data_IF_011268588415
#
_entry.id   IF_011268588415
#
_cell.length_a   1.000
_cell.length_b   1.000
_cell.length_c   1.000
_cell.angle_alpha   90.00
_cell.angle_beta   90.00
_cell.angle_gamma   90.00
#
_symmetry.space_group_name_H-M   'P 1'
#
loop_
_entity.id
_entity.type
_entity.pdbx_description
1 polymer ?
#
# COMPACT_ATOMS: atom_id res chain seq x y z
N UNK A 1 -11.83 33.15 24.80
CA UNK A 1 -12.85 32.25 23.67
C UNK A 1 -12.98 30.85 23.74
N UNK A 2 -13.53 30.21 24.31
CA UNK A 2 -13.26 29.30 23.99
C UNK A 2 -14.27 28.57 22.84
N UNK A 3 -12.86 28.03 21.95
CA UNK A 3 -12.93 27.32 20.42
C UNK A 3 -13.52 26.06 21.01
N UNK A 4 -14.76 26.01 20.00
CA UNK A 4 -15.80 24.47 20.72
C UNK A 4 -14.98 23.21 20.56
N UNK A 5 -15.21 22.44 21.60
CA UNK A 5 -14.51 21.85 21.39
C UNK A 5 -14.54 20.63 19.86
N UNK A 6 -15.72 20.66 19.16
CA UNK A 6 -15.08 20.25 18.10
C UNK A 6 -14.71 20.63 16.93
N UNK A 7 -14.28 22.60 16.97
CA UNK A 7 -13.57 23.02 16.27
C UNK A 7 -12.09 22.81 16.54
N UNK A 8 -11.54 22.26 17.61
CA UNK A 8 -10.59 21.87 18.03
C UNK A 8 -9.84 20.44 17.42
N UNK A 9 -11.00 19.62 17.44
CA UNK A 9 -11.04 18.24 16.87
C UNK A 9 -10.17 18.33 15.86
N UNK A 10 -10.53 18.81 14.79
CA UNK A 10 -10.75 18.92 13.36
C UNK A 10 -9.74 20.02 13.07
N UNK A 11 -8.78 20.61 14.14
CA UNK A 11 -8.03 21.67 13.57
C UNK A 11 -7.22 21.34 12.47
N UNK A 12 -6.63 21.64 11.12
CA UNK A 12 -5.81 21.37 10.47
C UNK A 12 -5.62 20.34 9.88
N UNK A 13 -6.10 19.77 9.62
CA UNK A 13 -7.34 18.52 8.80
C UNK A 13 -7.17 18.51 7.51
N UNK A 14 -6.16 17.84 6.80
CA UNK A 14 -5.48 18.08 5.74
C UNK A 14 -4.68 18.63 5.51
N UNK A 15 -4.43 19.65 6.24
CA UNK A 15 -3.14 20.23 6.01
C UNK A 15 -1.71 20.24 6.63
N UNK A 16 -1.20 18.99 7.28
CA UNK A 16 -0.41 18.59 7.69
C UNK A 16 0.10 16.83 7.22
N UNK A 17 1.11 16.61 7.00
CA UNK A 17 1.41 15.10 6.63
C UNK A 17 2.61 15.14 5.78
N UNK A 18 3.04 14.18 4.69
CA UNK A 18 4.22 13.92 4.29
C UNK A 18 3.54 13.36 2.81
N UNK A 19 4.42 13.20 2.03
CA UNK A 19 3.90 12.78 0.29
C UNK A 19 2.92 11.13 0.51
N UNK A 20 3.51 10.41 1.51
CA UNK A 20 3.08 9.37 1.37
C UNK A 20 1.75 9.61 2.77
N UNK A 21 1.40 10.21 3.31
CA UNK A 21 -0.07 10.16 4.34
C UNK A 21 0.01 11.83 4.86
N UNK A 22 -1.57 11.46 4.91
CA UNK A 22 -1.60 12.98 5.56
C UNK A 22 -1.96 12.65 7.22
N UNK A 23 -1.27 13.29 8.21
CA UNK A 23 -1.33 12.95 9.46
C UNK A 23 -1.11 14.43 10.39
N UNK A 24 -1.81 14.45 11.27
CA UNK A 24 -1.12 15.48 12.44
C UNK A 24 -0.47 15.44 13.60
N UNK A 25 0.72 14.09 13.12
CA UNK A 25 1.65 13.96 13.89
C UNK A 25 2.67 13.13 13.36
N UNK A 26 3.95 13.29 13.65
CA UNK A 26 5.46 12.77 13.47
C UNK A 26 5.24 11.65 14.60
N UNK A 27 6.04 10.15 14.21
CA UNK A 27 6.37 9.06 15.11
C UNK A 27 7.81 9.05 15.57
N UNK A 28 8.36 8.54 16.47
CA UNK A 28 9.57 8.66 17.18
C UNK A 28 9.57 7.08 17.11
N UNK A 29 10.89 7.26 15.99
CA UNK A 29 11.61 5.75 15.35
C UNK A 29 12.27 4.88 16.73
N UNK A 30 11.90 4.13 17.15
CA UNK A 30 12.30 3.09 17.97
C UNK A 30 13.85 2.83 18.15
N UNK A 31 13.69 2.57 16.87
CA UNK A 31 15.41 1.84 15.96
C UNK A 31 16.35 3.00 16.15
N UNK A 32 16.39 4.24 16.07
CA UNK A 32 16.95 5.17 15.94
C UNK A 32 16.98 6.41 16.72
N UNK A 33 16.00 6.06 17.73
CA UNK A 33 15.08 7.72 18.25
C UNK A 33 14.97 8.91 17.58
N UNK A 34 15.36 9.13 16.16
CA UNK A 34 15.10 10.26 15.36
C UNK A 34 13.07 10.32 15.26
N UNK A 35 12.98 11.88 14.76
CA UNK A 35 11.57 11.93 14.46
C UNK A 35 11.27 11.69 13.04
N UNK A 36 10.26 11.47 12.45
CA UNK A 36 10.08 10.81 10.92
C UNK A 36 8.02 11.22 11.23
N UNK A 37 7.84 11.47 9.83
CA UNK A 37 6.81 12.28 9.33
C UNK A 37 5.62 11.14 8.85
N UNK A 38 6.65 9.62 8.52
CA UNK A 38 6.17 8.48 8.91
C UNK A 38 7.02 7.25 8.69
N UNK A 39 6.76 6.05 8.78
CA UNK A 39 7.86 4.89 8.61
C UNK A 39 8.47 4.95 7.15
N UNK A 40 7.76 5.47 5.66
CA UNK A 40 8.41 5.32 4.62
C UNK A 40 8.93 6.74 4.79
N UNK A 41 8.76 7.87 5.08
CA UNK A 41 9.74 8.94 5.62
C UNK A 41 10.83 8.58 6.36
N UNK A 42 10.91 7.79 7.35
CA UNK A 42 12.12 7.37 8.01
C UNK A 42 12.94 6.38 6.68
N UNK A 43 12.60 4.86 6.53
CA UNK A 43 13.19 4.24 5.38
C UNK A 43 13.77 4.95 4.08
N UNK A 44 13.20 5.83 3.77
CA UNK A 44 13.75 6.74 2.83
C UNK A 44 14.91 7.81 3.39
N UNK A 45 15.17 8.08 4.89
CA UNK A 45 15.92 8.63 4.97
C UNK A 45 17.24 7.69 5.56
N UNK A 46 17.23 6.56 5.91
CA UNK A 46 18.27 5.65 6.32
C UNK A 46 19.22 5.52 5.67
N UNK A 47 20.32 5.05 5.71
CA UNK A 47 21.79 5.65 4.84
C UNK A 47 22.00 3.67 5.01
N UNK A 48 21.81 3.33 6.42
CA UNK A 48 22.05 1.61 5.97
C UNK A 48 20.77 0.85 5.69
N UNK A 49 20.17 1.15 5.29
CA UNK A 49 18.61 0.53 5.09
C UNK A 49 18.30 -0.38 5.79
N UNK A 50 18.24 0.85 6.95
CA UNK A 50 17.55 -0.28 8.25
C UNK A 50 16.03 0.25 7.81
N UNK A 51 15.01 -0.99 8.24
CA UNK A 51 13.67 -0.28 7.88
C UNK A 51 12.82 -0.23 9.59
N UNK A 52 12.30 0.58 9.49
CA UNK A 52 10.88 1.25 11.02
C UNK A 52 10.09 0.04 11.33
N UNK A 53 10.35 -0.63 11.94
CA UNK A 53 9.05 -1.89 12.48
C UNK A 53 7.60 -0.62 13.08
N UNK A 54 6.85 -0.83 12.14
CA UNK A 54 5.57 0.01 12.50
C UNK A 54 4.58 -0.50 13.95
N UNK A 55 4.72 -1.55 14.75
CA UNK A 55 4.20 -1.84 15.57
C UNK A 55 5.29 -1.59 16.74
N UNK A 56 6.36 -1.43 16.37
CA UNK A 56 7.45 -1.05 17.76
C UNK A 56 7.34 0.60 17.92
N UNK A 57 6.14 0.94 17.76
CA UNK A 57 5.96 2.95 17.48
C UNK A 57 5.55 3.10 19.06
N UNK A 58 5.70 3.31 19.95
CA UNK A 58 5.30 3.71 20.95
C UNK A 58 4.84 5.10 21.78
N UNK A 59 5.54 6.07 20.56
CA UNK A 59 5.07 7.13 20.74
C UNK A 59 5.06 8.37 19.71
N UNK A 60 4.05 9.41 19.59
CA UNK A 60 4.11 10.59 18.47
C UNK A 60 4.09 11.69 18.84
N UNK A 61 4.24 12.69 18.12
CA UNK A 61 4.36 14.03 18.58
C UNK A 61 3.55 14.91 17.58
N UNK A 62 2.60 15.75 18.09
CA UNK A 62 1.60 16.32 17.41
C UNK A 62 2.20 17.12 16.96
N UNK A 63 1.99 17.47 15.47
CA UNK A 63 2.15 18.71 14.64
C UNK A 63 1.79 19.79 14.64
N UNK A 64 0.19 19.77 15.83
CA UNK A 64 -0.10 21.49 16.04
C UNK A 64 0.07 21.94 17.44
N UNK A 65 0.60 21.13 18.30
CA UNK A 65 1.69 22.00 19.42
C UNK A 65 2.22 21.26 19.92
N UNK A 66 3.34 20.27 19.17
CA UNK A 66 4.96 19.76 19.37
C UNK A 66 4.46 19.19 20.84
N UNK A 67 3.40 18.58 21.40
CA UNK A 67 3.42 17.55 22.37
C UNK A 67 4.19 15.86 22.09
N UNK A 68 4.45 15.80 23.04
CA UNK A 68 4.75 14.21 22.58
C UNK A 68 4.00 13.87 23.86
N UNK A 69 3.28 12.61 23.39
CA UNK A 69 3.01 11.43 23.68
C UNK A 69 2.86 10.22 23.46
N UNK A 70 2.03 8.75 24.13
CA UNK A 70 2.25 7.94 23.95
C UNK A 70 1.15 7.78 22.29
N UNK A 71 1.32 6.61 21.87
CA UNK A 71 0.15 6.29 20.99
C UNK A 71 -1.31 6.65 20.53
N UNK A 72 -1.79 7.40 20.34
CA UNK A 72 -2.96 7.90 20.38
C UNK A 72 -4.20 8.30 19.30
N UNK A 73 -5.18 8.53 18.86
CA UNK A 73 -6.04 9.22 17.85
C UNK A 73 -5.79 10.44 18.34
N UNK A 74 -6.53 10.97 19.40
CA UNK A 74 -6.45 12.37 20.28
C UNK A 74 -5.01 12.62 20.84
N UNK A 75 -5.06 13.86 20.44
CA UNK A 75 -3.77 15.09 21.37
C UNK A 75 -4.26 15.09 22.58
N UNK A 76 -3.58 14.64 23.99
CA UNK A 76 -3.93 14.99 25.03
C UNK A 76 -3.59 16.29 25.42
N UNK A 77 -3.10 17.15 24.80
CA UNK A 77 -2.78 18.53 25.53
C UNK A 77 -3.36 19.48 24.49
N UNK A 78 -3.81 19.36 23.35
CA UNK A 78 -4.61 20.22 22.48
C UNK A 78 -5.76 20.00 22.06
N UNK A 79 -6.28 18.41 22.03
CA UNK A 79 -7.66 17.81 21.91
C UNK A 79 -7.72 17.74 20.32
N UNK A 80 -6.68 17.74 19.66
CA UNK A 80 -6.70 17.67 18.28
C UNK A 80 -6.94 15.90 17.95
N UNK A 81 -7.92 15.67 16.63
CA UNK A 81 -7.42 13.95 16.26
C UNK A 81 -6.59 14.17 15.41
N UNK A 82 -5.50 12.97 15.41
CA UNK A 82 -4.04 13.08 14.66
C UNK A 82 -4.18 12.13 13.52
N UNK A 83 -5.64 11.92 12.69
CA UNK A 83 -5.53 11.06 11.75
C UNK A 83 -7.00 10.87 11.78
N UNK A 84 -7.70 10.82 11.20
CA UNK A 84 -9.69 10.99 10.71
C UNK A 84 -9.89 8.94 10.86
N UNK A 85 -8.53 8.56 10.03
CA UNK A 85 -8.66 7.23 10.70
C UNK A 85 -7.28 6.91 11.15
N UNK A 86 -7.71 6.11 12.12
CA UNK A 86 -6.56 5.51 13.27
C UNK A 86 -6.73 4.02 12.82
N UNK A 87 -5.80 3.27 12.96
CA UNK A 87 -5.15 1.62 13.36
C UNK A 87 -4.14 1.93 14.91
N UNK A 88 -4.86 1.22 15.88
CA UNK A 88 -4.42 1.16 17.11
C UNK A 88 -3.09 -0.44 16.86
N UNK A 89 -3.28 -1.23 16.15
CA UNK A 89 -2.57 -2.18 15.95
C UNK A 89 -1.33 -1.93 14.90
N UNK A 90 -1.71 -1.23 14.06
CA UNK A 90 -0.65 -0.43 12.75
C UNK A 90 0.24 0.64 13.33
N UNK A 91 -0.47 1.19 14.48
CA UNK A 91 -0.23 2.56 14.55
C UNK A 91 -0.01 3.74 13.67
N UNK A 92 -1.14 3.52 12.88
CA UNK A 92 -1.27 4.24 11.68
C UNK A 92 -2.64 4.97 11.58
N UNK A 93 -2.14 6.66 11.05
CA UNK A 93 -3.26 7.73 11.66
C UNK A 93 -2.76 8.44 9.63
N UNK A 94 -4.16 8.55 8.91
CA UNK A 94 -4.46 8.98 7.92
C UNK A 94 -5.62 9.87 7.71
N UNK A 95 -5.36 11.27 7.80
CA UNK A 95 -7.09 12.16 7.39
C UNK A 95 -7.47 11.71 6.38
N UNK A 96 -6.59 11.02 4.92
CA UNK A 96 -7.36 10.92 3.71
C UNK A 96 -8.34 9.13 3.73
N UNK A 97 -9.49 9.91 4.32
CA UNK A 97 -9.82 8.44 4.66
C UNK A 97 -11.10 8.26 3.52
N UNK A 98 -10.78 9.13 2.35
CA UNK A 98 -11.31 8.88 0.76
C UNK A 98 -10.64 7.65 0.14
N UNK A 99 -9.49 7.29 0.65
CA UNK A 99 -8.99 5.77 0.65
C UNK A 99 -9.43 4.93 1.09
N UNK A 100 -10.71 4.55 1.67
CA UNK A 100 -11.11 3.79 2.72
C UNK A 100 -10.25 2.72 2.90
N UNK A 101 -9.60 2.80 4.13
CA UNK A 101 -8.16 2.46 4.79
C UNK A 101 -9.39 1.00 5.47
N UNK A 102 -8.54 0.27 5.54
CA UNK A 102 -9.00 -0.95 6.31
C UNK A 102 -8.12 -1.94 6.89
N UNK A 103 -8.18 -2.38 8.35
CA UNK A 103 -7.03 -3.22 8.67
C UNK A 103 -7.38 -4.44 8.82
N UNK A 104 -6.74 -5.79 8.21
CA UNK A 104 -7.15 -7.14 8.00
C UNK A 104 -6.27 -7.87 8.87
N UNK A 105 -7.42 -8.43 10.09
CA UNK A 105 -6.05 -9.13 10.92
C UNK A 105 -5.96 -10.08 10.73
N UNK A 106 -6.17 -10.94 9.82
CA UNK A 106 -4.92 -11.80 9.13
C UNK A 106 -3.60 -11.92 9.06
N UNK A 107 -3.57 -10.26 8.05
CA UNK A 107 -2.80 -9.77 7.62
C UNK A 107 -1.63 -9.16 8.48
N UNK A 108 -2.46 -8.74 9.73
CA UNK A 108 -1.55 -7.68 10.44
C UNK A 108 -1.61 -6.62 10.21
N UNK A 109 -1.97 -5.85 8.86
CA UNK A 109 -1.87 -4.68 8.62
C UNK A 109 -2.98 -3.45 7.53
N UNK A 110 -2.85 -2.68 7.86
CA UNK A 110 -3.91 -1.96 7.13
C UNK A 110 -3.65 -2.28 5.33
N UNK A 111 -5.17 -1.46 5.18
CA UNK A 111 -5.17 -1.68 3.59
C UNK A 111 -5.99 -0.74 3.10
N UNK A 112 -5.66 -0.57 1.73
CA UNK A 112 -6.72 0.79 1.06
C UNK A 112 -7.38 0.48 0.13
N UNK A 113 -8.62 0.78 0.00
CA UNK A 113 -9.92 0.39 -0.99
C UNK A 113 -10.86 0.00 -0.93
N UNK A 114 -11.04 -0.27 0.56
CA UNK A 114 -12.38 -0.67 1.24
C UNK A 114 -12.85 -1.94 2.03
N UNK A 115 -12.96 -2.43 3.06
CA UNK A 115 -12.66 -3.62 3.01
C UNK A 115 -13.58 -4.55 2.33
N UNK A 116 -14.81 -4.10 1.87
CA UNK A 116 -15.99 -4.98 1.17
C UNK A 116 -15.35 -5.21 0.12
N UNK A 117 -14.65 -4.74 -0.72
CA UNK A 117 -13.74 -4.58 -2.07
C UNK A 117 -12.56 -5.88 -2.20
N UNK A 118 -12.38 -6.56 -0.59
CA UNK A 118 -11.13 -7.58 -0.42
C UNK A 118 -11.65 -8.47 0.15
N UNK A 119 -10.86 -9.46 -0.02
CA UNK A 119 -11.02 -10.94 0.81
C UNK A 119 -9.43 -11.35 1.05
N UNK A 120 -9.76 -12.20 2.26
CA UNK A 120 -8.28 -12.49 2.88
C UNK A 120 -8.19 -13.92 2.07
N UNK A 121 -7.20 -14.21 1.20
CA UNK A 121 -7.03 -15.75 0.95
C UNK A 121 -6.20 -16.32 1.96
N UNK A 122 -6.43 -17.30 2.85
CA UNK A 122 -6.45 -18.05 4.17
C UNK A 122 -4.25 -18.67 3.32
N UNK A 123 -4.85 -19.76 2.22
CA UNK A 123 -3.89 -20.88 1.38
C UNK A 123 -2.65 -19.30 1.37
N UNK A 124 -2.79 -17.98 0.90
CA UNK A 124 -1.85 -17.10 -0.39
C UNK A 124 -1.48 -16.50 0.76
N UNK A 125 -2.38 -16.15 2.76
CA UNK A 125 -1.76 -15.14 3.28
C UNK A 125 -1.84 -13.71 3.01
N UNK A 126 -2.70 -13.72 2.56
CA UNK A 126 -2.89 -12.23 1.44
C UNK A 126 -4.31 -11.40 1.08
N UNK A 127 -4.53 -10.44 1.27
CA UNK A 127 -5.91 -9.75 0.55
C UNK A 127 -5.47 -9.86 -0.67
N UNK A 128 -6.57 -9.77 -1.41
CA UNK A 128 -6.93 -9.85 -2.64
C UNK A 128 -8.09 -8.92 -3.27
N UNK A 129 -8.32 -8.07 -4.36
CA UNK A 129 -9.76 -7.54 -4.43
C UNK A 129 -10.58 -8.70 -5.31
N UNK A 130 -12.14 -8.65 -4.29
CA UNK A 130 -13.24 -9.43 -4.79
C UNK A 130 -13.49 -10.01 -5.71
N UNK A 131 -12.68 -9.03 -7.29
CA UNK A 131 -12.51 -10.05 -8.55
C UNK A 131 -11.62 -11.09 -8.89
N UNK A 132 -10.88 -11.64 -7.65
CA UNK A 132 -10.19 -12.64 -8.01
C UNK A 132 -10.41 -13.83 -7.05
N UNK A 133 -11.99 -13.46 -6.68
CA UNK A 133 -12.27 -14.74 -5.31
C UNK A 133 -12.44 -15.84 -6.49
N UNK A 134 -12.06 -16.98 -6.39
CA UNK A 134 -12.08 -18.25 -6.78
C UNK A 134 -11.12 -18.52 -8.25
N UNK A 135 -10.67 -17.43 -8.69
CA UNK A 135 -10.19 -16.79 -10.20
C UNK A 135 -8.27 -17.14 -9.97
N UNK A 136 -7.64 -16.54 -8.87
CA UNK A 136 -6.75 -16.39 -8.89
C UNK A 136 -5.65 -17.90 -8.83
N UNK A 137 -4.56 -18.13 -9.29
CA UNK A 137 -3.73 -19.49 -8.78
C UNK A 137 -3.11 -19.60 -7.31
N UNK A 138 -3.93 -20.22 -6.60
CA UNK A 138 -3.41 -20.11 -5.16
C UNK A 138 -2.14 -20.57 -4.86
N UNK A 139 -0.81 -19.45 -4.71
CA UNK A 139 0.25 -20.19 -4.69
C UNK A 139 0.59 -19.34 -3.07
N UNK A 140 1.51 -20.63 -2.04
CA UNK A 140 1.31 -20.03 -0.55
C UNK A 140 2.25 -18.90 -0.68
N UNK A 141 2.14 -18.10 -0.18
CA UNK A 141 3.36 -16.84 0.43
C UNK A 141 3.62 -16.45 -1.09
N UNK A 142 2.65 -16.37 -2.14
CA UNK A 142 3.29 -15.52 -2.83
C UNK A 142 3.67 -13.67 -3.37
N UNK A 143 2.69 -13.15 -2.62
CA UNK A 143 2.55 -11.93 -2.14
C UNK A 143 3.91 -11.71 -0.62
N UNK A 144 4.62 -12.85 -0.06
CA UNK A 144 5.94 -12.49 0.96
C UNK A 144 7.22 -12.96 0.14
N UNK A 145 7.42 -11.92 -1.05
CA UNK A 145 8.43 -12.07 -1.65
C UNK A 145 8.67 -10.82 -2.27
N UNK A 146 9.86 -10.47 -3.05
CA UNK A 146 10.60 -9.06 -3.09
C UNK A 146 9.76 -8.79 -4.91
N UNK A 147 9.48 -8.24 -5.25
CA UNK A 147 9.54 -8.19 -6.87
C UNK A 147 10.18 -8.49 -7.61
N UNK A 148 10.32 -9.35 -8.64
CA UNK A 148 11.65 -9.97 -9.20
C UNK A 148 12.07 -8.92 -10.68
N UNK A 149 11.82 -7.54 -10.36
CA UNK A 149 12.49 -6.31 -11.30
C UNK A 149 13.23 -5.66 -10.84
N UNK A 150 12.49 -5.15 -9.50
CA UNK A 150 12.85 -3.76 -8.75
C UNK A 150 13.45 -4.15 -7.00
N UNK A 151 13.41 -5.48 -6.58
CA UNK A 151 13.53 -6.07 -5.92
C UNK A 151 12.82 -5.34 -4.39
N UNK A 152 12.22 -4.80 -3.99
CA UNK A 152 11.54 -4.14 -3.13
C UNK A 152 10.60 -5.41 -2.58
N UNK A 153 10.72 -5.28 -1.15
CA UNK A 153 9.71 -6.28 -0.72
C UNK A 153 8.06 -5.90 -1.37
N UNK A 154 6.72 -6.81 -1.59
CA UNK A 154 5.75 -6.72 -1.84
C UNK A 154 4.64 -6.32 -0.95
N UNK A 155 5.02 -7.28 0.34
CA UNK A 155 3.93 -7.18 1.13
C UNK A 155 3.57 -6.03 1.91
N UNK A 156 4.21 -5.13 2.20
CA UNK A 156 4.47 -4.06 2.57
C UNK A 156 4.66 -2.77 1.74
N UNK A 157 5.03 -2.66 0.60
CA UNK A 157 4.72 -1.87 -0.34
C UNK A 157 4.00 -0.45 -0.34
N UNK A 158 3.59 0.83 -0.63
CA UNK A 158 2.67 1.24 -1.57
C UNK A 158 2.17 1.22 -2.65
N UNK A 159 2.96 0.58 -3.25
CA UNK A 159 2.38 0.45 -5.02
C UNK A 159 1.91 -0.69 -5.17
N UNK A 160 1.07 -0.48 -5.78
CA UNK A 160 -0.17 -1.26 -6.54
C UNK A 160 0.88 -2.77 -6.82
N UNK A 161 -0.25 -3.75 -6.54
CA UNK A 161 0.65 -5.27 -7.10
C UNK A 161 -0.06 -6.29 -8.01
N UNK A 162 0.07 -6.45 -9.07
CA UNK A 162 -0.69 -7.54 -10.34
C UNK A 162 0.30 -9.19 -9.85
N UNK A 163 -1.19 -9.53 -9.95
CA UNK A 163 -1.20 -10.84 -9.87
C UNK A 163 -1.06 -11.81 -11.20
N UNK A 164 -0.27 -12.34 -11.77
CA UNK A 164 0.39 -13.22 -12.95
C UNK A 164 -0.59 -14.04 -12.88
N UNK A 165 -0.69 -14.53 -13.98
CA UNK A 165 -2.07 -15.93 -14.31
C UNK A 165 -1.23 -17.17 -13.14
N UNK A 166 -0.15 -17.53 -13.40
CA UNK A 166 0.64 -18.56 -12.87
C UNK A 166 0.85 -17.85 -11.24
N UNK A 167 0.29 -17.36 -11.06
CA UNK A 167 -0.16 -16.65 -9.20
C UNK A 167 1.25 -16.22 -8.92
N UNK A 168 1.97 -15.61 -9.25
CA UNK A 168 3.50 -14.81 -8.90
C UNK A 168 2.88 -13.00 -9.05
N UNK A 169 3.64 -12.25 -8.30
CA UNK A 169 3.28 -11.57 -7.93
C UNK A 169 4.45 -10.35 -8.12
N UNK A 170 4.27 -9.31 -8.76
CA UNK A 170 5.10 -8.35 -9.11
C UNK A 170 4.35 -7.01 -8.52
N UNK A 171 5.18 -5.74 -8.75
CA UNK A 171 4.27 -4.37 -8.87
C UNK A 171 3.65 -4.19 -10.12
N UNK A 172 2.76 -3.32 -10.17
CA UNK A 172 2.22 -2.97 -11.00
C UNK A 172 2.78 -2.32 -12.24
N UNK A 173 3.62 -1.07 -11.71
CA UNK A 173 4.37 -0.43 -12.42
C UNK A 173 5.52 -1.26 -12.98
N UNK A 174 6.21 -2.08 -12.35
CA UNK A 174 6.97 -3.31 -12.93
C UNK A 174 6.37 -4.26 -13.79
N UNK A 175 5.12 -4.75 -13.86
CA UNK A 175 4.64 -5.23 -14.65
C UNK A 175 4.55 -4.76 -16.00
N UNK A 176 3.63 -3.48 -16.10
CA UNK A 176 3.74 -2.08 -17.29
C UNK A 176 5.62 -1.88 -17.87
N UNK A 177 6.19 -2.39 -17.19
CA UNK A 177 7.44 -2.43 -17.59
C UNK A 177 8.29 -3.22 -18.38
N UNK A 178 7.73 -4.09 -17.71
CA UNK A 178 8.08 -5.49 -18.78
C UNK A 178 7.05 -5.58 -19.91
N UNK A 179 5.69 -5.19 -20.10
CA UNK A 179 5.15 -5.58 -21.02
C UNK A 179 5.32 -4.12 -22.14
N UNK A 180 6.42 -2.99 -21.78
CA UNK A 180 6.22 -1.94 -22.91
C UNK A 180 7.93 -2.49 -23.34
N UNK A 181 8.49 -3.61 -22.76
CA UNK A 181 10.04 -4.28 -23.29
C UNK A 181 9.51 -5.54 -24.01
N UNK A 182 8.27 -6.02 -24.41
CA UNK A 182 8.03 -7.00 -24.97
C UNK A 182 8.30 -8.61 -24.44
N UNK A 183 8.19 -8.42 -22.92
CA UNK A 183 8.29 -9.53 -22.04
C UNK A 183 7.17 -10.29 -21.48
N UNK A 184 6.53 -11.32 -22.18
CA UNK A 184 5.46 -11.83 -21.85
C UNK A 184 5.60 -13.15 -20.80
N UNK A 185 6.68 -13.52 -20.31
CA UNK A 185 6.94 -14.90 -19.84
C UNK A 185 6.92 -14.17 -18.22
N UNK A 186 6.47 -14.68 -17.12
CA UNK A 186 6.51 -14.54 -15.93
C UNK A 186 8.75 -14.92 -15.75
N UNK A 187 9.06 -13.78 -14.93
CA UNK A 187 10.31 -13.56 -14.74
C UNK A 187 10.58 -14.74 -13.68
N UNK A 188 9.92 -14.85 -13.09
CA UNK A 188 10.34 -16.53 -11.97
C UNK A 188 10.02 -18.00 -12.49
N UNK A 189 8.64 -18.02 -13.19
CA UNK A 189 8.52 -19.70 -13.74
C UNK A 189 8.64 -19.34 -15.13
N UNK A 190 9.06 -18.43 -15.91
CA UNK A 190 9.07 -18.28 -17.66
C UNK A 190 7.50 -18.37 -17.77
N UNK A 191 6.36 -18.60 -17.21
CA UNK A 191 4.96 -19.83 -17.49
C UNK A 191 4.38 -17.72 -18.69
N UNK A 192 3.72 -18.17 -19.53
CA UNK A 192 3.28 -17.18 -20.24
C UNK A 192 2.23 -15.87 -19.22
N UNK A 193 2.78 -14.92 -19.24
CA UNK A 193 1.26 -13.90 -18.34
C UNK A 193 -0.39 -13.98 -19.41
N UNK A 194 -0.22 -14.34 -20.44
CA UNK A 194 -1.42 -13.93 -21.20
C UNK A 194 -1.35 -15.42 -22.28
N UNK A 195 -3.25 -15.70 -22.45
CA UNK A 195 -3.28 -16.96 -23.38
C UNK A 195 -2.99 -16.39 -24.28
N UNK A 196 -1.66 -17.02 -25.08
CA UNK A 196 -1.36 -16.66 -26.46
C UNK A 196 -2.08 -17.45 -27.43
N UNK A 197 -3.38 -18.38 -26.84
CA UNK A 197 -3.96 -18.87 -27.98
C UNK A 197 -4.93 -17.10 -28.47
N UNK A 198 -5.38 -16.78 -27.54
CA UNK A 198 -5.91 -15.86 -27.59
C UNK A 198 -5.64 -14.28 -27.79
N UNK A 199 -4.52 -13.74 -27.71
CA UNK A 199 -3.38 -13.13 -27.88
C UNK A 199 -3.20 -13.24 -29.48
N UNK A 200 -2.73 -14.03 -30.01
CA UNK A 200 -2.52 -14.36 -31.25
C UNK A 200 -3.88 -14.22 -32.19
N UNK A 201 -4.66 -14.83 -31.59
CA UNK A 201 -6.18 -14.67 -32.77
C UNK A 201 -6.64 -13.29 -32.37
N UNK A 202 -6.18 -12.57 -31.66
CA UNK A 202 -6.43 -10.91 -31.50
C UNK A 202 -5.48 -10.14 -32.45
N UNK A 203 -4.10 -10.66 -32.35
CA UNK A 203 -3.29 -10.26 -32.94
C UNK A 203 -3.66 -10.44 -34.93
N UNK A 204 -4.12 -11.50 -35.14
CA UNK A 204 -4.37 -12.13 -36.64
C UNK A 204 -6.13 -11.39 -36.94
N UNK A 205 -6.44 -10.82 -35.76
CA UNK A 205 -7.30 -10.22 -36.42
C UNK A 205 -7.42 -8.70 -36.70
N UNK A 206 -6.55 -8.17 -35.83
CA UNK A 206 -5.91 -6.88 -35.92
C UNK A 206 -4.83 -6.76 -37.73
N UNK A 207 -4.06 -7.63 -37.83
CA UNK A 207 -3.32 -7.90 -38.99
C UNK A 207 -4.73 -7.99 -40.31
N UNK A 208 -5.59 -8.66 -40.50
CA UNK A 208 -6.79 -8.73 -41.33
C UNK A 208 -7.85 -7.52 -41.47
N UNK A 209 -7.37 -6.45 -40.43
CA UNK A 209 -8.51 -5.76 -40.49
C UNK A 209 -7.54 -4.46 -41.12
N UNK A 210 -6.40 -4.14 -40.64
CA UNK A 210 -5.14 -3.41 -41.77
C UNK A 210 -5.09 -3.97 -42.96
N UNK A 211 -4.95 -5.54 -43.59
CA UNK A 211 -5.23 -5.61 -44.70
C UNK A 211 -6.23 -5.60 -45.21
N UNK A 212 -7.36 -5.09 -44.89
CA UNK A 212 -9.13 -4.59 -45.61
C UNK A 212 -8.93 -3.56 -45.69
N UNK A 213 -8.31 -2.67 -45.47
CA UNK A 213 -8.21 -1.00 -45.68
C UNK A 213 -7.32 -0.73 -46.61
N UNK A 214 -6.49 -1.26 -47.58
CA UNK A 214 -5.42 -1.45 -48.42
C UNK A 214 -5.61 -1.99 -50.12
N UNK A 215 -7.34 -1.70 -50.33
CA UNK A 215 -7.82 -1.89 -51.40
C UNK A 215 -8.14 -0.28 -51.97
#
# INVERSE_FOLDING_TARGET
MELDDASRHGFGRMGFGCKHYRRRCRIRAPCCNDVFHCRHCHNESTKDGHELDRHAVESVICLVCDTEQPVAQVCYNCGVCMGEYFCSACKFFDDDVDREHFHCQDCGICRVGGKDNFFHCEKCGSCYSVSLRDKHCCIENSMKNNCPICYEYLFDSLRETSVLRCGHTMHLQCFHEMLKHDKFSCPICSMPIFDMDKFLRALDAEEYCHNMFIF
#
